data_IF_384950186743
#
_entry.id   IF_384950186743
#
_cell.length_a   1.000
_cell.length_b   1.000
_cell.length_c   1.000
_cell.angle_alpha   90.00
_cell.angle_beta   90.00
_cell.angle_gamma   90.00
#
_symmetry.space_group_name_H-M   'P 1'
#
loop_
_entity.id
_entity.type
_entity.pdbx_description
1 polymer ?
#
# COMPACT_ATOMS: atom_id res chain seq x y z
N UNK A 1 -1.55 -34.00 -15.78
CA UNK A 1 -2.87 -32.85 -15.46
C UNK A 1 -3.44 -32.39 -16.98
N UNK A 2 -3.08 -31.94 -17.73
CA UNK A 2 -3.55 -31.86 -18.74
C UNK A 2 -4.43 -33.23 -19.43
N UNK A 3 -4.00 -33.98 -19.53
CA UNK A 3 -4.24 -35.52 -20.07
C UNK A 3 -5.08 -36.17 -19.75
N UNK A 4 -5.28 -35.76 -18.31
CA UNK A 4 -6.15 -36.51 -17.22
C UNK A 4 -7.89 -35.72 -17.33
N UNK A 5 -7.83 -34.56 -17.59
CA UNK A 5 -9.16 -33.76 -17.73
C UNK A 5 -9.53 -33.59 -18.72
N UNK A 6 -9.53 -34.22 -19.84
CA UNK A 6 -9.63 -34.07 -21.36
C UNK A 6 -10.30 -35.78 -20.88
N UNK A 7 -10.25 -36.72 -20.33
CA UNK A 7 -10.81 -37.66 -20.07
C UNK A 7 -12.27 -37.94 -19.70
N UNK A 8 -12.68 -37.01 -18.54
CA UNK A 8 -13.59 -36.94 -17.49
C UNK A 8 -15.02 -36.20 -17.89
N UNK A 9 -15.04 -35.28 -19.45
CA UNK A 9 -16.39 -35.47 -19.90
C UNK A 9 -16.87 -33.77 -19.32
N UNK A 10 -15.82 -33.01 -18.92
CA UNK A 10 -16.16 -31.95 -18.04
C UNK A 10 -15.18 -30.70 -18.98
N UNK A 11 -15.99 -30.57 -20.13
CA UNK A 11 -15.65 -29.09 -21.01
C UNK A 11 -15.70 -28.44 -19.72
N UNK A 12 -14.29 -27.69 -19.59
CA UNK A 12 -14.24 -26.28 -18.41
C UNK A 12 -15.03 -25.41 -19.11
N UNK A 13 -15.98 -24.40 -18.90
CA UNK A 13 -17.03 -23.35 -19.41
C UNK A 13 -15.57 -22.31 -20.40
N UNK A 14 -16.13 -22.26 -21.66
CA UNK A 14 -14.84 -22.00 -22.45
C UNK A 14 -15.23 -20.02 -22.19
N UNK A 15 -16.12 -19.85 -21.78
CA UNK A 15 -16.11 -18.37 -21.42
C UNK A 15 -15.26 -18.04 -20.12
N UNK A 16 -15.29 -18.70 -19.21
CA UNK A 16 -14.02 -18.96 -18.36
C UNK A 16 -12.90 -19.06 -18.60
N UNK A 17 -12.52 -19.75 -19.90
CA UNK A 17 -11.02 -19.88 -20.71
C UNK A 17 -10.60 -18.82 -20.90
N UNK A 18 -11.40 -18.13 -21.75
CA UNK A 18 -11.62 -16.91 -22.56
C UNK A 18 -11.22 -15.78 -21.50
N UNK A 19 -11.94 -15.50 -21.02
CA UNK A 19 -11.63 -14.53 -19.37
C UNK A 19 -9.80 -14.51 -18.68
N UNK A 20 -9.59 -15.82 -18.51
CA UNK A 20 -7.96 -16.61 -18.15
C UNK A 20 -7.25 -16.01 -18.88
N UNK A 21 -7.23 -16.08 -20.29
CA UNK A 21 -6.86 -16.22 -21.28
C UNK A 21 -6.51 -14.49 -21.31
N UNK A 22 -7.62 -13.76 -21.30
CA UNK A 22 -7.08 -12.30 -21.44
C UNK A 22 -6.77 -11.67 -20.53
N UNK A 23 -7.12 -12.39 -19.47
CA UNK A 23 -6.21 -11.74 -18.06
C UNK A 23 -4.77 -11.68 -18.13
N UNK A 24 -4.35 -13.12 -18.26
CA UNK A 24 -2.90 -13.86 -18.52
C UNK A 24 -2.21 -12.87 -19.41
N UNK A 25 -2.75 -12.40 -20.58
CA UNK A 25 -2.04 -11.21 -21.42
C UNK A 25 -2.75 -10.33 -21.20
N UNK A 26 -3.49 -9.53 -20.32
CA UNK A 26 -3.21 -8.13 -19.66
C UNK A 26 -1.79 -8.34 -18.59
N UNK A 27 -1.77 -8.96 -17.60
CA UNK A 27 -1.00 -9.15 -17.09
C UNK A 27 0.29 -9.18 -17.45
N UNK A 28 0.95 -9.79 -18.91
CA UNK A 28 2.18 -9.86 -19.59
C UNK A 28 2.48 -8.50 -19.97
N UNK A 29 1.17 -7.67 -20.42
CA UNK A 29 1.79 -6.19 -21.28
C UNK A 29 2.21 -5.80 -19.70
N UNK A 30 2.47 -5.59 -19.18
CA UNK A 30 2.96 -4.85 -17.55
C UNK A 30 3.87 -5.60 -16.84
N UNK A 31 3.81 -6.72 -16.70
CA UNK A 31 4.86 -7.57 -15.93
C UNK A 31 5.90 -8.02 -17.22
N UNK A 32 7.28 -8.14 -16.44
CA UNK A 32 8.05 -9.38 -17.29
C UNK A 32 7.74 -10.42 -16.45
N UNK A 33 8.26 -11.95 -17.40
CA UNK A 33 8.00 -13.44 -17.09
C UNK A 33 8.57 -13.08 -15.66
N UNK A 34 9.84 -13.21 -15.07
CA UNK A 34 10.26 -13.09 -14.02
C UNK A 34 9.63 -12.54 -12.99
N UNK A 35 8.72 -11.36 -13.14
CA UNK A 35 7.90 -10.45 -12.50
C UNK A 35 6.84 -11.31 -12.09
N UNK A 36 6.17 -12.16 -13.22
CA UNK A 36 5.00 -12.65 -13.17
C UNK A 36 4.73 -13.96 -12.19
N UNK A 37 5.90 -14.87 -12.37
CA UNK A 37 6.36 -15.76 -11.38
C UNK A 37 6.66 -15.58 -9.98
N UNK A 38 6.96 -13.82 -9.41
CA UNK A 38 6.99 -13.93 -8.25
C UNK A 38 5.61 -12.78 -7.79
N UNK A 39 4.45 -12.61 -9.12
CA UNK A 39 3.29 -11.81 -8.82
C UNK A 39 2.29 -13.01 -8.09
N UNK A 40 1.91 -12.82 -7.04
CA UNK A 40 0.44 -13.82 -6.35
C UNK A 40 -0.40 -13.68 -7.48
N UNK A 41 -1.01 -12.76 -8.19
CA UNK A 41 -2.26 -11.91 -8.78
C UNK A 41 -1.86 -12.31 -10.04
N UNK A 42 -0.58 -12.99 -10.48
CA UNK A 42 -0.67 -13.52 -11.74
C UNK A 42 -0.51 -15.09 -11.55
N UNK A 43 -0.55 -15.51 -10.51
CA UNK A 43 -1.08 -16.94 -10.42
C UNK A 43 -2.22 -17.90 -10.44
N UNK A 44 -3.03 -18.94 -11.09
CA UNK A 44 -4.06 -19.57 -10.90
C UNK A 44 -4.71 -19.48 -10.08
N UNK A 45 -5.63 -19.15 -8.95
CA UNK A 45 -6.05 -19.59 -7.54
C UNK A 45 -7.09 -19.04 -7.19
N UNK A 46 -8.30 -20.08 -7.42
CA UNK A 46 -9.73 -19.50 -6.94
C UNK A 46 -9.93 -19.10 -5.47
N UNK A 47 -8.96 -19.88 -4.53
CA UNK A 47 -9.63 -19.49 -3.46
C UNK A 47 -8.82 -17.61 -3.29
N UNK A 48 -8.30 -17.25 -3.98
CA UNK A 48 -7.29 -15.93 -3.83
C UNK A 48 -8.82 -15.42 -4.78
N UNK A 49 -9.29 -15.50 -6.07
CA UNK A 49 -10.13 -14.92 -6.85
C UNK A 49 -11.42 -14.67 -5.98
N UNK A 50 -12.06 -15.83 -4.93
CA UNK A 50 -13.01 -15.87 -4.72
C UNK A 50 -12.62 -14.72 -3.26
N UNK A 51 -12.11 -14.83 -2.72
CA UNK A 51 -11.46 -13.62 -1.43
C UNK A 51 -11.79 -12.06 -2.11
N UNK A 52 -11.01 -11.57 -3.23
CA UNK A 52 -11.31 -11.19 -3.89
C UNK A 52 -12.43 -10.59 -4.39
N UNK A 53 -13.41 -11.41 -4.57
CA UNK A 53 -14.73 -11.13 -4.98
C UNK A 53 -15.35 -11.08 -3.81
N UNK A 54 -15.35 -11.63 -2.89
CA UNK A 54 -15.87 -11.16 -1.42
C UNK A 54 -16.03 -9.99 -1.19
N UNK A 55 -14.46 -9.86 -0.78
CA UNK A 55 -14.01 -8.26 -0.27
C UNK A 55 -14.95 -7.23 -1.64
N UNK A 56 -14.79 -7.13 -2.72
CA UNK A 56 -15.36 -6.51 -3.63
C UNK A 56 -17.17 -5.79 -3.31
N UNK A 57 -17.03 -7.46 -3.37
CA UNK A 57 -18.79 -7.14 -2.82
C UNK A 57 -19.34 -6.78 -1.59
N UNK A 58 -18.47 -6.67 -0.57
CA UNK A 58 -18.49 -6.39 0.55
C UNK A 58 -18.15 -5.05 0.32
N UNK A 59 -17.08 -4.09 -0.20
CA UNK A 59 -17.43 -2.95 -0.47
C UNK A 59 -17.89 -1.80 -0.90
N UNK A 60 -18.89 -2.65 -1.88
CA UNK A 60 -19.95 -2.40 -2.78
C UNK A 60 -21.24 -2.21 -1.83
N UNK A 61 -21.32 -3.49 -0.66
CA UNK A 61 -22.78 -3.24 0.30
C UNK A 61 -22.20 -2.03 1.15
N UNK A 62 -21.46 -1.75 1.34
CA UNK A 62 -20.99 -0.51 2.09
C UNK A 62 -21.09 0.66 1.62
N UNK A 63 -20.17 1.23 0.38
CA UNK A 63 -21.00 2.39 -0.31
C UNK A 63 -22.76 2.34 -0.91
N UNK A 64 -23.24 0.97 -1.27
CA UNK A 64 -24.61 1.60 -1.16
C UNK A 64 -25.46 1.69 -0.29
N UNK A 65 -24.88 1.06 1.04
CA UNK A 65 -25.55 1.72 1.97
C UNK A 65 -25.07 2.86 2.57
N UNK A 66 -24.81 4.00 1.62
CA UNK A 66 -24.42 4.86 2.33
C UNK A 66 -23.19 5.36 3.54
N UNK A 67 -22.27 3.95 4.16
CA UNK A 67 -21.41 3.68 5.24
C UNK A 67 -20.62 4.77 5.20
N UNK A 68 -20.68 5.53 6.15
CA UNK A 68 -19.11 6.09 6.27
C UNK A 68 -17.79 5.85 6.57
N UNK A 69 -16.84 6.50 5.60
CA UNK A 69 -15.37 6.03 5.23
C UNK A 69 -14.46 5.88 6.88
N UNK A 70 -15.22 7.11 7.52
CA UNK A 70 -14.78 6.89 9.31
C UNK A 70 -15.27 5.43 9.87
N UNK A 71 -16.26 5.22 9.35
CA UNK A 71 -17.14 3.45 10.39
C UNK A 71 -15.98 2.67 11.05
N UNK A 72 -16.66 2.41 12.28
CA UNK A 72 -16.19 1.24 12.16
C UNK A 72 -16.10 -0.28 10.96
N UNK A 73 -17.06 -0.49 10.52
CA UNK A 73 -17.03 -1.42 9.41
C UNK A 73 -16.39 -1.45 8.33
N UNK A 74 -16.17 0.47 7.82
CA UNK A 74 -15.49 0.90 6.43
C UNK A 74 -14.05 0.13 7.05
N UNK A 75 -13.55 1.10 7.92
CA UNK A 75 -11.93 0.97 8.53
C UNK A 75 -11.54 -0.33 8.30
N UNK A 76 -12.28 -1.18 9.46
CA UNK A 76 -11.82 -2.64 9.32
C UNK A 76 -11.75 -3.07 8.02
N UNK A 77 -13.44 -3.12 6.79
CA UNK A 77 -12.87 -3.35 5.79
C UNK A 77 -11.97 -3.14 5.16
N UNK A 78 -11.81 -1.73 5.15
CA UNK A 78 -10.17 -0.66 4.52
C UNK A 78 -9.23 -1.67 4.75
N UNK A 79 -8.83 -2.17 6.22
CA UNK A 79 -7.82 -2.90 6.47
C UNK A 79 -7.26 -4.15 6.17
N UNK A 80 -8.55 -5.27 5.95
CA UNK A 80 -8.21 -6.44 5.59
C UNK A 80 -7.89 -6.19 3.61
N UNK A 81 -9.01 -5.36 2.68
CA UNK A 81 -7.87 -4.22 1.70
C UNK A 81 -7.09 -4.57 1.56
N UNK A 82 -6.25 -3.75 2.50
CA UNK A 82 -5.07 -3.37 2.24
C UNK A 82 -4.02 -4.70 2.49
N UNK A 83 -3.95 -5.16 3.92
CA UNK A 83 -3.17 -6.08 4.20
C UNK A 83 -3.25 -7.83 2.60
N UNK A 84 -4.50 -7.82 2.18
CA UNK A 84 -4.57 -8.96 1.27
C UNK A 84 -3.50 -8.29 -0.01
N UNK A 85 -4.14 -7.17 -0.23
CA UNK A 85 -3.44 -5.93 -1.53
C UNK A 85 -2.00 -6.40 -0.91
N UNK A 86 -1.33 -6.26 -0.06
CA UNK A 86 0.03 -6.22 0.39
C UNK A 86 0.94 -8.00 0.24
N UNK A 87 -0.15 -8.73 0.61
CA UNK A 87 0.23 -10.17 0.28
C UNK A 87 -0.14 -10.59 -0.82
N UNK A 88 -0.80 -10.39 -1.83
CA UNK A 88 -0.73 -10.50 -3.12
C UNK A 88 -0.07 -9.87 -4.42
N UNK A 89 0.57 -8.72 -3.52
CA UNK A 89 1.81 -7.95 -4.60
C UNK A 89 3.29 -8.69 -3.52
N UNK A 90 3.22 -9.74 -3.09
CA UNK A 90 3.97 -10.32 -2.61
C UNK A 90 5.04 -9.29 -1.59
N UNK A 91 4.41 -8.45 -0.90
CA UNK A 91 5.03 -7.45 -0.17
C UNK A 91 5.96 -6.43 -1.32
N UNK A 92 5.58 -6.29 -2.67
CA UNK A 92 6.73 -5.78 -3.43
C UNK A 92 6.16 -4.36 -4.17
N UNK A 93 6.30 -3.34 -3.42
CA UNK A 93 6.01 -1.53 -3.31
C UNK A 93 5.76 -1.14 -5.49
N UNK A 94 6.80 -1.54 -6.14
CA UNK A 94 6.56 -2.22 -6.91
C UNK A 94 5.73 -2.30 -7.92
N UNK A 95 4.77 -3.63 -7.47
CA UNK A 95 3.88 -4.46 -8.69
C UNK A 95 2.77 -3.54 -7.70
N UNK A 96 2.43 -2.79 -6.38
CA UNK A 96 1.42 -1.86 -6.28
C UNK A 96 1.35 -1.09 -7.74
N UNK A 97 2.39 0.08 -7.50
CA UNK A 97 2.42 1.12 -8.25
C UNK A 97 2.01 0.55 -10.25
N UNK A 98 2.79 -0.50 -10.39
CA UNK A 98 2.76 -0.71 -11.74
C UNK A 98 0.64 -1.40 -11.86
N UNK A 99 0.20 -1.88 -10.51
CA UNK A 99 -1.44 -2.41 -10.58
C UNK A 99 -1.71 -0.83 -10.44
N UNK A 100 -1.92 -0.06 -9.98
CA UNK A 100 -2.42 1.45 -10.17
C UNK A 100 -2.31 1.67 -11.25
N UNK A 101 -1.22 1.40 -12.05
CA UNK A 101 -1.12 2.32 -13.26
C UNK A 101 -1.99 1.36 -14.29
N UNK A 102 -2.33 0.20 -14.71
CA UNK A 102 -2.57 -0.70 -14.88
C UNK A 102 -4.63 -0.64 -15.00
N UNK A 103 -4.72 -0.33 -13.45
CA UNK A 103 -6.38 -0.05 -13.34
C UNK A 103 -6.61 1.69 -14.09
N UNK A 104 -5.66 2.41 -14.08
CA UNK A 104 -6.28 3.56 -14.94
C UNK A 104 -5.96 3.75 -16.13
N UNK A 105 -4.84 2.36 -16.96
CA UNK A 105 -5.33 2.32 -18.17
C UNK A 105 -5.87 1.58 -18.61
N UNK A 106 -6.49 -0.01 -18.27
CA UNK A 106 -6.93 -0.95 -18.88
C UNK A 106 -8.40 -0.76 -18.80
N UNK A 107 -9.65 -0.13 -19.31
CA UNK A 107 -10.79 -0.34 -18.54
C UNK A 107 -11.17 -1.50 -18.30
N UNK A 108 -10.33 -2.51 -18.66
CA UNK A 108 -11.01 -4.17 -19.04
C UNK A 108 -10.83 -4.20 -17.12
N UNK A 109 -10.19 -4.13 -16.73
CA UNK A 109 -9.71 -4.47 -15.05
C UNK A 109 -11.08 -4.16 -14.53
N UNK A 110 -12.14 -3.18 -14.56
CA UNK A 110 -12.96 -2.96 -14.17
C UNK A 110 -14.40 -4.33 -14.08
N UNK A 111 -14.33 -4.26 -15.64
CA UNK A 111 -15.29 -5.25 -16.05
C UNK A 111 -14.42 -7.00 -15.46
N UNK A 112 -13.40 -7.06 -15.32
CA UNK A 112 -13.12 -8.52 -14.85
C UNK A 112 -12.85 -8.53 -13.19
N UNK A 113 -12.53 -7.27 -12.72
CA UNK A 113 -12.51 -7.35 -11.34
C UNK A 113 -13.39 -7.14 -10.21
N UNK A 114 -14.09 -6.04 -10.61
CA UNK A 114 -15.33 -5.35 -10.15
C UNK A 114 -14.96 -3.70 -9.52
N UNK A 115 -13.52 -4.00 -9.61
CA UNK A 115 -12.56 -2.80 -8.78
C UNK A 115 -13.11 -1.29 -9.67
N UNK A 116 -13.50 -0.63 -9.28
CA UNK A 116 -14.49 0.60 -9.80
C UNK A 116 -13.11 2.45 -8.83
N UNK A 117 -12.56 3.02 -9.70
CA UNK A 117 -12.35 4.10 -9.40
C UNK A 117 -12.33 4.46 -7.52
N UNK A 118 -13.84 4.36 -8.01
CA UNK A 118 -15.06 4.54 -6.46
C UNK A 118 -14.63 4.35 -5.44
N UNK A 119 -14.66 1.95 -5.55
CA UNK A 119 -13.95 1.79 -4.41
C UNK A 119 -12.67 1.79 -4.20
N UNK A 120 -11.71 2.07 -5.58
CA UNK A 120 -10.36 2.52 -4.76
C UNK A 120 -10.39 3.90 -3.73
N UNK A 121 -10.67 5.07 -3.84
CA UNK A 121 -10.87 6.26 -3.31
C UNK A 121 -11.66 5.85 -2.01
N UNK A 122 -13.05 5.24 -1.80
CA UNK A 122 -13.56 4.60 -0.37
C UNK A 122 -12.69 4.18 0.56
N UNK A 123 -12.33 2.82 0.09
CA UNK A 123 -10.53 2.28 0.62
C UNK A 123 -9.61 3.01 1.20
N UNK A 124 -9.12 3.71 -0.11
CA UNK A 124 -8.32 4.41 0.97
C UNK A 124 -8.35 5.66 2.00
N UNK A 125 -10.16 6.27 1.83
CA UNK A 125 -10.02 6.85 2.84
C UNK A 125 -10.50 6.48 4.30
N UNK A 126 -11.49 5.16 4.13
CA UNK A 126 -11.36 4.57 5.24
C UNK A 126 -10.30 3.65 6.07
N UNK A 127 -9.17 3.58 5.12
CA UNK A 127 -8.07 3.33 5.55
C UNK A 127 -7.62 3.87 6.10
N UNK A 128 -7.30 5.70 5.67
CA UNK A 128 -6.31 6.76 6.14
C UNK A 128 -7.48 6.60 7.61
N UNK A 129 -8.29 6.99 7.72
CA UNK A 129 -9.51 7.13 8.86
C UNK A 129 -8.86 5.87 9.59
N UNK A 130 -8.81 4.81 9.37
CA UNK A 130 -8.15 4.13 10.69
C UNK A 130 -7.11 3.95 10.96
N UNK A 131 -6.19 5.08 10.58
CA UNK A 131 -4.49 5.27 11.02
C UNK A 131 -5.08 6.92 11.61
N UNK A 132 -5.81 7.81 11.49
CA UNK A 132 -6.15 8.74 12.60
C UNK A 132 -7.01 8.38 13.53
N UNK A 133 -8.14 7.19 13.30
CA UNK A 133 -8.86 6.59 14.64
C UNK A 133 -7.55 6.70 15.28
N UNK A 134 -6.47 5.72 15.30
CA UNK A 134 -5.39 5.47 16.37
C UNK A 134 -4.31 6.53 16.66
N UNK A 135 -4.00 7.61 15.64
CA UNK A 135 -3.48 8.80 16.64
C UNK A 135 -4.08 10.01 17.11
N UNK A 136 -5.53 9.83 16.65
CA UNK A 136 -6.26 10.46 17.79
C UNK A 136 -6.01 10.32 19.78
N UNK A 137 -5.65 8.93 19.48
CA UNK A 137 -5.35 8.80 21.13
C UNK A 137 -4.01 9.44 21.57
N UNK A 138 -2.98 9.94 20.94
CA UNK A 138 -1.49 10.22 20.90
C UNK A 138 -1.72 11.34 21.01
N UNK A 139 -2.18 12.20 19.82
CA UNK A 139 -2.29 13.40 19.59
C UNK A 139 -3.34 14.57 20.43
N UNK A 140 -3.07 15.84 20.36
CA UNK A 140 -3.96 16.72 21.07
C UNK A 140 -4.71 17.42 20.02
N UNK A 141 -5.84 18.37 20.33
CA UNK A 141 -6.79 18.41 19.56
C UNK A 141 -6.41 19.13 17.95
N UNK A 142 -5.32 20.17 18.48
CA UNK A 142 -5.00 20.76 17.30
C UNK A 142 -3.81 20.09 16.43
N UNK A 143 -2.96 19.19 16.81
CA UNK A 143 -2.36 18.48 16.35
C UNK A 143 -2.99 17.28 15.33
N UNK A 144 -4.14 16.78 15.82
CA UNK A 144 -5.02 15.94 15.06
C UNK A 144 -6.22 16.93 14.28
N UNK A 145 -6.85 18.54 14.46
CA UNK A 145 -7.02 18.69 13.37
C UNK A 145 -5.82 19.32 12.01
N UNK A 146 -4.92 19.50 12.53
CA UNK A 146 -3.76 19.66 11.08
C UNK A 146 -3.27 18.21 10.89
N UNK A 147 -3.27 17.36 11.22
CA UNK A 147 -2.90 15.90 10.80
C UNK A 147 -4.36 15.35 10.02
N UNK A 148 -5.48 15.94 9.91
CA UNK A 148 -6.43 15.41 9.39
C UNK A 148 -6.63 16.51 8.20
N UNK A 149 -6.24 17.39 8.21
CA UNK A 149 -6.25 18.55 7.10
C UNK A 149 -5.31 18.06 6.21
N UNK A 150 -3.89 17.76 6.63
CA UNK A 150 -3.53 17.49 5.55
C UNK A 150 -2.57 16.15 5.60
N UNK A 151 -3.44 15.07 5.50
CA UNK A 151 -2.79 13.97 5.59
C UNK A 151 -3.24 12.99 4.05
N UNK A 152 -4.01 14.02 3.40
CA UNK A 152 -4.17 13.46 2.28
C UNK A 152 -3.82 14.19 0.81
N UNK A 153 -2.84 15.12 1.15
CA UNK A 153 -2.54 16.44 0.30
C UNK A 153 -1.64 15.61 -0.39
N UNK A 154 -0.90 14.51 0.13
CA UNK A 154 0.42 14.07 -0.49
C UNK A 154 0.63 12.49 -0.25
N UNK A 155 -0.37 12.01 0.18
CA UNK A 155 -0.81 10.41 0.14
C UNK A 155 -0.48 9.75 -0.57
N UNK A 156 -0.82 9.63 -2.36
CA UNK A 156 -0.50 9.56 -3.85
C UNK A 156 1.14 9.65 -4.12
N UNK A 157 2.71 10.58 -3.25
CA UNK A 157 3.75 10.14 -3.10
C UNK A 157 4.29 9.57 -2.54
N UNK A 158 3.92 8.48 -1.65
CA UNK A 158 4.22 7.80 -0.78
C UNK A 158 4.61 6.37 -1.57
N UNK A 159 3.89 5.36 -2.66
CA UNK A 159 4.34 4.25 -3.28
C UNK A 159 5.25 4.62 -4.01
N UNK A 160 5.82 5.85 -4.73
CA UNK A 160 6.83 5.99 -5.35
C UNK A 160 7.95 5.98 -4.39
N UNK A 161 8.25 6.92 -3.17
CA UNK A 161 9.14 6.86 -2.38
C UNK A 161 8.98 5.56 -1.72
N UNK A 162 8.83 4.84 -1.13
CA UNK A 162 8.44 3.18 -0.82
C UNK A 162 9.79 2.28 -2.14
N UNK A 163 8.81 2.47 -3.27
CA UNK A 163 9.77 1.88 -4.22
C UNK A 163 11.18 2.41 -4.04
N UNK A 164 11.28 3.41 -4.27
CA UNK A 164 13.05 3.83 -4.00
C UNK A 164 13.32 3.43 -2.91
N UNK A 165 13.28 3.53 -1.74
CA UNK A 165 13.43 2.80 -0.62
C UNK A 165 13.68 1.46 -0.48
N UNK A 166 13.36 0.36 -0.96
CA UNK A 166 13.04 -1.22 -1.34
C UNK A 166 14.64 -0.45 -2.14
N UNK A 167 14.28 0.07 -3.41
CA UNK A 167 15.36 -0.16 -4.36
C UNK A 167 16.96 0.03 -4.03
N UNK A 168 16.98 1.27 -3.38
CA UNK A 168 18.13 1.62 -2.57
C UNK A 168 18.64 0.57 -1.70
N UNK A 169 17.71 -0.37 -0.54
CA UNK A 169 17.83 -1.38 -0.27
C UNK A 169 18.50 -2.89 -0.51
N UNK A 170 18.05 -2.94 -2.06
CA UNK A 170 18.17 -3.97 -2.79
C UNK A 170 20.04 -3.92 -3.50
N UNK A 171 20.07 -2.69 -3.72
CA UNK A 171 21.47 -2.06 -4.57
C UNK A 171 22.42 -2.07 -3.27
N UNK A 172 22.15 -2.04 -2.00
CA UNK A 172 23.24 -1.67 -1.10
C UNK A 172 23.68 -0.28 -0.51
N UNK A 173 22.40 0.83 -1.08
CA UNK A 173 22.83 2.15 -1.43
C UNK A 173 23.29 2.40 0.57
N UNK A 174 23.99 2.94 0.50
CA UNK A 174 24.74 2.94 2.24
C UNK A 174 23.66 4.59 2.56
N UNK A 175 23.31 3.91 3.50
CA UNK A 175 22.08 5.15 4.28
C UNK A 175 22.74 6.91 4.29
N UNK A 176 24.05 6.85 4.75
CA UNK A 176 24.72 7.68 4.63
C UNK A 176 25.48 8.76 3.39
N UNK A 177 25.08 7.94 2.48
CA UNK A 177 25.44 8.44 0.95
C UNK A 177 24.76 9.70 0.96
N UNK A 178 24.91 10.35 -0.12
CA UNK A 178 23.82 11.60 -0.89
C UNK A 178 22.94 11.18 -1.07
N UNK A 179 22.93 9.68 -1.89
CA UNK A 179 21.55 9.31 -2.13
C UNK A 179 20.76 8.74 -1.28
N UNK A 180 21.40 7.92 -0.49
CA UNK A 180 20.45 7.55 0.91
C UNK A 180 20.07 8.65 1.83
N UNK A 181 20.58 9.81 1.94
CA UNK A 181 20.22 11.56 2.63
C UNK A 181 19.08 11.82 1.55
N UNK A 182 19.14 11.85 0.55
CA UNK A 182 17.61 12.66 -0.71
C UNK A 182 16.59 12.06 -0.41
N UNK A 183 16.58 10.35 0.01
CA UNK A 183 15.67 9.78 0.19
C UNK A 183 15.01 9.62 1.74
N UNK A 184 16.29 9.91 2.93
CA UNK A 184 15.83 10.26 4.25
C UNK A 184 15.20 12.13 4.22
N UNK A 185 15.23 12.89 3.56
CA UNK A 185 14.82 14.13 3.33
C UNK A 185 13.14 13.82 2.33
N UNK A 186 13.60 13.16 1.54
CA UNK A 186 12.24 12.97 0.59
C UNK A 186 11.27 12.25 1.46
N UNK A 187 11.40 11.30 2.91
CA UNK A 187 10.20 10.88 3.44
C UNK A 187 10.16 11.42 5.11
N UNK A 188 11.79 12.49 5.24
CA UNK A 188 10.83 13.65 6.32
C UNK A 188 9.63 14.50 5.89
N UNK A 189 10.11 14.80 4.78
CA UNK A 189 8.87 16.01 4.18
C UNK A 189 7.46 15.75 3.84
N UNK A 190 7.66 14.14 3.25
CA UNK A 190 5.94 13.65 3.33
C UNK A 190 5.15 13.30 4.49
N UNK A 191 6.18 13.06 5.87
CA UNK A 191 5.96 12.73 6.90
C UNK A 191 5.41 13.87 7.61
N UNK A 192 6.27 15.42 7.16
CA UNK A 192 5.94 16.35 7.84
C UNK A 192 4.93 17.42 7.58
N UNK A 193 4.54 17.02 6.19
CA UNK A 193 3.16 17.27 5.26
C UNK A 193 2.39 17.03 6.29
N UNK A 194 2.26 15.75 6.67
CA UNK A 194 1.11 15.31 7.55
C UNK A 194 1.13 15.69 9.04
N UNK A 195 2.28 15.65 9.78
CA UNK A 195 2.94 15.48 10.70
C UNK A 195 3.24 16.95 11.83
N UNK A 196 3.00 18.05 10.92
CA UNK A 196 3.91 19.67 11.13
C UNK A 196 5.33 19.15 11.67
N UNK A 197 6.10 20.01 12.39
CA UNK A 197 7.56 20.12 12.02
C UNK A 197 7.76 20.75 13.47
N UNK A 198 6.91 20.69 14.72
CA UNK A 198 7.11 20.75 16.10
C UNK A 198 7.51 19.13 16.30
N UNK A 199 8.75 19.37 17.56
CA UNK A 199 9.19 18.03 17.62
C UNK A 199 8.31 17.11 18.63
N UNK A 200 7.87 17.80 19.60
CA UNK A 200 7.10 17.10 20.23
C UNK A 200 5.49 16.35 19.69
N UNK A 201 5.21 16.67 18.29
CA UNK A 201 4.42 16.25 18.18
C UNK A 201 4.67 15.39 16.63
N UNK A 202 5.91 15.25 16.54
CA UNK A 202 7.02 14.38 16.40
C UNK A 202 6.82 13.22 16.72
N UNK A 203 7.18 13.24 18.08
CA UNK A 203 7.95 12.36 19.16
C UNK A 203 6.35 11.46 19.49
N UNK A 204 5.48 11.98 19.51
CA UNK A 204 3.77 11.60 19.22
C UNK A 204 3.76 10.12 18.49
N UNK A 205 3.92 10.90 17.35
CA UNK A 205 3.87 9.89 16.48
C UNK A 205 5.06 9.35 15.97
N UNK A 206 5.82 9.16 16.45
CA UNK A 206 6.96 7.92 16.83
C UNK A 206 6.89 7.18 17.74
N UNK A 207 5.97 7.75 18.94
CA UNK A 207 5.79 6.56 20.12
C UNK A 207 4.31 6.02 19.42
N UNK A 208 3.19 6.58 18.65
CA UNK A 208 2.20 5.73 18.23
C UNK A 208 3.04 4.59 17.30
N UNK A 209 3.76 4.65 16.28
CA UNK A 209 4.32 3.57 15.61
C UNK A 209 4.90 2.88 16.23
N UNK A 210 5.95 2.92 17.02
CA UNK A 210 6.24 2.19 18.06
C UNK A 210 5.62 0.61 18.36
N UNK A 211 3.97 1.68 19.01
CA UNK A 211 2.80 1.11 19.77
C UNK A 211 2.03 0.57 19.35
N UNK A 212 1.72 0.79 17.84
CA UNK A 212 0.82 0.02 17.50
C UNK A 212 1.02 -0.17 15.97
N UNK A 213 0.94 -1.41 16.03
CA UNK A 213 1.16 -2.43 14.90
C UNK A 213 0.19 -2.20 13.59
N UNK A 214 -0.71 -1.72 14.00
CA UNK A 214 -1.98 -1.03 13.19
C UNK A 214 -1.00 -0.24 11.69
N UNK A 215 -0.49 0.98 12.26
CA UNK A 215 0.07 1.98 11.77
C UNK A 215 1.20 1.38 10.46
N UNK A 216 1.85 0.57 10.68
CA UNK A 216 2.28 -0.21 9.75
C UNK A 216 1.99 -0.83 8.62
N UNK A 217 0.64 -0.80 8.71
CA UNK A 217 -0.14 -1.62 7.52
C UNK A 217 -0.34 -1.20 6.49
N UNK A 218 -0.36 -1.71 5.25
CA UNK A 218 -0.28 -1.38 3.97
C UNK A 218 0.56 -0.31 3.53
N UNK A 219 1.86 0.30 4.14
CA UNK A 219 3.18 0.69 3.67
C UNK A 219 4.20 0.36 2.99
N UNK A 220 3.76 -1.61 2.89
CA UNK A 220 4.94 -2.02 2.29
C UNK A 220 6.10 -1.71 2.65
N UNK A 221 6.50 -1.14 4.02
CA UNK A 221 7.57 -0.68 4.80
C UNK A 221 8.03 -2.59 5.48
N UNK A 222 8.99 -3.16 4.90
CA UNK A 222 9.39 -4.30 5.44
C UNK A 222 10.29 -3.48 6.29
N UNK A 223 11.15 -5.15 7.65
CA UNK A 223 11.46 -4.37 8.37
C UNK A 223 13.37 -3.90 8.20
N UNK A 224 13.66 -4.54 6.91
CA UNK A 224 15.55 -3.85 6.81
C UNK A 224 15.07 -2.78 5.57
N UNK A 225 14.13 -2.26 5.46
CA UNK A 225 13.75 -0.83 4.70
C UNK A 225 13.73 -0.04 5.74
N UNK A 226 12.76 -0.58 6.61
CA UNK A 226 12.54 0.45 8.08
C UNK A 226 14.09 0.77 9.04
N UNK A 227 14.38 -0.20 9.08
CA UNK A 227 16.38 -0.67 9.73
C UNK A 227 17.16 0.71 8.90
N UNK A 228 17.25 0.60 7.57
CA UNK A 228 17.40 1.12 6.59
C UNK A 228 16.95 2.61 6.69
N UNK A 229 16.32 3.30 6.64
CA UNK A 229 15.75 4.30 6.51
C UNK A 229 15.69 5.05 7.92
N UNK A 230 15.66 3.99 8.99
CA UNK A 230 16.17 4.63 10.30
C UNK A 230 17.52 5.41 10.81
N UNK A 231 18.72 4.41 9.88
CA UNK A 231 20.17 4.91 9.77
C UNK A 231 19.98 6.03 9.26
N UNK A 232 19.19 6.45 7.79
CA UNK A 232 19.44 7.35 7.23
C UNK A 232 18.74 8.32 7.67
N UNK A 233 17.81 8.59 8.64
CA UNK A 233 16.99 9.50 9.31
C UNK A 233 17.89 9.80 10.49
N UNK A 234 18.41 9.07 10.98
CA UNK A 234 19.36 9.23 12.04
C UNK A 234 20.53 9.90 12.16
N UNK A 235 21.69 9.93 11.06
CA UNK A 235 22.30 10.54 10.22
C UNK A 235 22.22 12.01 10.31
N UNK A 236 21.17 12.10 9.52
CA UNK A 236 20.68 13.42 9.03
C UNK A 236 20.13 14.10 10.05
N UNK A 237 19.25 14.12 11.23
CA UNK A 237 19.48 14.53 12.46
C UNK A 237 20.57 15.10 13.35
N UNK A 238 21.77 14.18 13.67
CA UNK A 238 23.07 14.60 14.18
C UNK A 238 23.70 15.31 13.32
N UNK A 239 23.12 15.47 12.06
CA UNK A 239 24.12 16.53 10.92
C UNK A 239 23.93 18.45 11.44
N UNK A 240 22.09 17.86 11.06
CA UNK A 240 21.38 19.03 11.63
C UNK A 240 21.77 19.55 13.19
N UNK A 241 21.94 19.29 13.86
CA UNK A 241 22.49 19.24 15.19
C UNK A 241 24.01 19.22 15.82
N UNK A 242 24.98 20.02 14.57
CA UNK A 242 25.97 20.28 14.72
C UNK A 242 26.70 20.61 15.96
N UNK A 243 27.65 20.09 16.72
CA UNK A 243 28.48 20.31 17.94
C UNK A 243 27.83 21.71 18.29
N UNK A 244 27.41 21.69 19.65
CA UNK A 244 27.48 22.45 20.50
C UNK A 244 29.34 22.95 21.03
N UNK A 245 29.31 24.38 20.08
CA UNK A 245 30.29 25.16 20.29
C UNK A 245 30.90 25.02 21.98
N UNK A 246 32.19 24.19 22.01
CA UNK A 246 33.41 24.38 23.06
C UNK A 246 33.83 25.50 22.88
#
# INVERSE_FOLDING_TARGET
>A
MLREALASGNEPDLESWLQTLELMKMYDRWFSQQELAALPFAAQDEQRAQAWRELTEEVQTLMASGCPTDSPQAMRLATRWMERLEQDTAGRPEFLTRLNEMHAAEPQMVEQTGVTPAIIAYITEAFAESKLAIWARYLDEEEMAFTRQHYFDRLQEWPALVAKLHQACREGVAPVSASGQALARAWLELFQSYAGTRPQTLQKFRRAMEQEPHLMKGTWMTPAVLSWLQQATGSLMRQAQGPAAG
#
